data_IF_538564148373
#
_entry.id   IF_538564148373
#
_cell.length_a   1.000
_cell.length_b   1.000
_cell.length_c   1.000
_cell.angle_alpha   90.00
_cell.angle_beta   90.00
_cell.angle_gamma   90.00
#
_symmetry.space_group_name_H-M   'P 1'
#
loop_
_entity.id
_entity.type
_entity.pdbx_description
1 polymer ?
#
# COMPACT_ATOMS: atom_id res chain seq x y z
N UNK A 1 -15.38 -1.17 -0.68
CA UNK A 1 -13.64 -1.30 -0.13
C UNK A 1 -13.18 -2.23 -0.30
N UNK A 2 -13.60 -3.67 0.00
CA UNK A 2 -13.41 -5.01 0.13
C UNK A 2 -12.70 -5.11 -1.73
N UNK A 3 -13.88 -5.00 -2.85
CA UNK A 3 -13.01 -4.94 -4.00
C UNK A 3 -11.63 -4.48 -4.53
N UNK A 4 -11.62 -3.18 -4.39
CA UNK A 4 -10.52 -2.01 -4.61
C UNK A 4 -9.41 -2.94 -3.95
N UNK A 5 -9.63 -3.58 -2.47
CA UNK A 5 -8.26 -4.16 -1.95
C UNK A 5 -7.78 -5.34 -2.47
N UNK A 6 -8.85 -6.49 -2.96
CA UNK A 6 -8.89 -7.52 -4.08
C UNK A 6 -7.79 -7.28 -5.48
N UNK A 7 -8.40 -6.10 -6.01
CA UNK A 7 -7.94 -5.79 -6.75
C UNK A 7 -6.28 -5.50 -6.80
N UNK A 8 -6.03 -4.55 -5.88
CA UNK A 8 -4.64 -3.64 -5.53
C UNK A 8 -3.91 -4.75 -4.87
N UNK A 9 -4.54 -6.03 -4.29
CA UNK A 9 -3.64 -7.00 -3.85
C UNK A 9 -3.25 -7.92 -5.22
N UNK A 10 -4.36 -8.05 -6.14
CA UNK A 10 -3.94 -9.16 -7.35
C UNK A 10 -3.05 -8.61 -7.99
N UNK A 11 -2.79 -6.94 -8.27
CA UNK A 11 -1.47 -6.55 -9.18
C UNK A 11 -0.37 -6.44 -8.01
N UNK A 12 -0.33 -6.21 -6.84
CA UNK A 12 1.02 -6.70 -6.64
C UNK A 12 1.32 -7.96 -6.36
N UNK A 13 0.53 -9.31 -6.89
CA UNK A 13 0.52 -10.42 -6.90
C UNK A 13 1.22 -10.47 -7.80
N UNK A 14 1.13 -10.01 -9.11
CA UNK A 14 1.23 -10.12 -9.99
C UNK A 14 2.67 -8.94 -10.42
N UNK A 15 3.01 -8.13 -9.72
CA UNK A 15 4.04 -7.27 -9.67
C UNK A 15 4.15 -6.35 -11.09
N UNK A 16 2.54 -6.29 -11.09
CA UNK A 16 2.59 -4.77 -11.74
C UNK A 16 2.02 -3.46 -11.26
N UNK A 17 3.34 -2.55 -10.87
CA UNK A 17 3.60 -1.45 -10.38
C UNK A 17 2.56 -0.59 -11.31
N UNK A 18 2.56 -0.33 -12.71
CA UNK A 18 1.83 0.18 -13.31
C UNK A 18 0.47 0.52 -13.50
N UNK A 19 -0.19 -0.89 -13.22
CA UNK A 19 -1.54 -1.07 -12.83
C UNK A 19 -2.31 -0.68 -11.47
N UNK A 20 -0.87 -0.63 -10.38
CA UNK A 20 -1.13 -0.12 -9.15
C UNK A 20 -1.28 1.03 -9.37
N UNK A 21 -0.38 1.98 -9.96
CA UNK A 21 -0.32 3.30 -9.85
C UNK A 21 -1.51 3.96 -10.21
N UNK A 22 -2.04 3.52 -12.05
CA UNK A 22 -3.46 3.80 -12.32
C UNK A 22 -4.50 3.66 -11.47
N UNK A 23 -4.56 2.76 -10.60
CA UNK A 23 -5.90 1.96 -9.54
C UNK A 23 -5.71 3.50 -9.06
N UNK A 24 -4.74 3.69 -8.00
CA UNK A 24 -4.38 4.64 -6.92
C UNK A 24 -4.75 6.12 -7.10
N UNK A 25 -4.85 6.71 -8.65
CA UNK A 25 -4.92 7.89 -9.07
C UNK A 25 -6.29 7.87 -9.48
N UNK A 26 -6.46 6.73 -10.12
CA UNK A 26 -8.43 7.14 -10.69
C UNK A 26 -9.23 6.60 -9.56
N UNK A 27 -8.90 6.36 -7.92
CA UNK A 27 -9.54 6.33 -6.51
C UNK A 27 -9.13 7.37 -5.63
N UNK A 28 -7.90 8.76 -6.05
CA UNK A 28 -7.36 9.77 -5.68
C UNK A 28 -8.62 10.64 -5.22
N UNK A 29 -9.48 11.27 -5.34
CA UNK A 29 -10.67 11.92 -5.63
C UNK A 29 -11.28 11.53 -4.54
N UNK A 30 -11.76 10.15 -4.48
CA UNK A 30 -12.62 9.44 -3.72
C UNK A 30 -12.70 9.67 -2.45
N UNK A 31 -13.58 9.40 -1.56
CA UNK A 31 -13.79 9.46 -0.09
C UNK A 31 -13.66 8.05 0.16
N UNK A 32 -12.38 7.43 0.46
CA UNK A 32 -12.25 6.40 0.81
C UNK A 32 -11.24 6.25 1.96
N UNK A 33 -11.30 5.39 2.88
CA UNK A 33 -9.98 5.52 3.77
C UNK A 33 -8.87 4.58 3.40
N UNK A 34 -8.50 5.65 3.09
CA UNK A 34 -6.96 5.65 2.57
C UNK A 34 -5.70 5.14 3.65
N UNK A 35 -6.01 5.17 5.03
CA UNK A 35 -5.29 4.57 5.79
C UNK A 35 -5.57 2.77 5.48
N UNK A 36 -6.42 2.28 5.94
CA UNK A 36 -6.95 1.16 5.46
C UNK A 36 -6.61 0.66 4.46
N UNK A 37 -6.62 1.12 2.76
CA UNK A 37 -6.37 0.38 1.87
C UNK A 37 -4.93 0.54 2.10
N UNK A 38 -4.06 1.62 2.15
CA UNK A 38 -2.49 1.75 1.90
C UNK A 38 -1.99 0.62 3.08
N UNK A 39 -2.50 0.65 4.47
CA UNK A 39 -2.02 -0.53 5.12
C UNK A 39 -2.65 -2.29 4.47
N UNK A 40 -3.67 -2.34 3.74
CA UNK A 40 -3.77 -3.40 3.13
C UNK A 40 -2.91 -3.91 2.48
N UNK A 41 -2.23 -2.94 1.35
CA UNK A 41 -1.48 -2.92 0.06
C UNK A 41 0.46 -3.14 0.61
N UNK A 42 0.74 -2.20 1.51
CA UNK A 42 1.77 -2.43 1.81
C UNK A 42 1.86 -3.36 2.97
N UNK A 43 1.57 -4.52 3.57
CA UNK A 43 1.87 -5.46 4.41
C UNK A 43 1.69 -6.86 3.52
N UNK A 44 0.81 -6.52 2.14
CA UNK A 44 0.68 -7.52 1.18
C UNK A 44 1.66 -7.58 0.04
N UNK A 45 2.14 -6.60 0.54
CA UNK A 45 3.53 -5.87 -0.76
C UNK A 45 4.72 -6.14 -0.04
N UNK A 46 4.53 -6.62 1.11
CA UNK A 46 5.88 -6.94 2.33
C UNK A 46 5.79 -8.63 2.32
N UNK A 47 4.57 -8.85 2.16
CA UNK A 47 4.31 -10.61 2.44
C UNK A 47 5.42 -11.12 0.87
N UNK A 48 4.38 -10.61 -0.21
CA UNK A 48 4.97 -10.56 -1.27
C UNK A 48 6.25 -10.59 -1.93
N UNK A 49 6.95 -10.02 -1.33
CA UNK A 49 8.67 -9.65 -1.11
C UNK A 49 8.79 -8.84 -2.28
N UNK A 50 7.36 -7.84 -2.61
CA UNK A 50 7.77 -7.10 -3.73
C UNK A 50 8.36 -5.68 -3.59
N UNK A 51 9.63 -5.86 -3.27
CA UNK A 51 10.39 -4.55 -2.77
C UNK A 51 10.59 -3.04 -3.84
N UNK A 52 10.12 -3.37 -5.19
CA UNK A 52 9.32 -2.00 -5.76
C UNK A 52 8.90 -1.23 -5.35
N UNK A 53 7.61 -2.00 -4.85
CA UNK A 53 5.95 -1.64 -5.00
C UNK A 53 6.45 -1.50 -3.38
N UNK A 54 6.57 -1.82 -2.41
CA UNK A 54 7.29 -1.34 -1.28
C UNK A 54 7.72 0.05 -0.86
N UNK A 55 9.00 -0.09 -2.42
CA UNK A 55 9.46 1.44 -1.98
C UNK A 55 8.52 2.44 -2.57
N UNK A 56 7.80 2.46 -3.47
CA UNK A 56 6.90 2.99 -4.11
C UNK A 56 6.04 3.78 -3.20
N UNK A 57 5.09 2.13 -2.22
CA UNK A 57 4.10 2.54 -1.25
C UNK A 57 4.82 3.52 -0.17
N UNK A 58 6.24 3.70 0.41
CA UNK A 58 7.13 4.22 0.99
C UNK A 58 7.07 5.87 0.65
N UNK A 59 7.22 5.82 -0.53
CA UNK A 59 7.15 7.10 -1.02
C UNK A 59 5.62 8.11 -1.08
N UNK A 60 4.77 7.32 -1.29
CA UNK A 60 3.49 7.60 -1.63
C UNK A 60 3.23 7.89 0.84
N UNK A 61 3.39 6.86 1.18
CA UNK A 61 2.90 7.60 2.90
C UNK A 61 3.85 8.18 3.17
N UNK A 62 4.93 9.01 2.78
CA UNK A 62 5.46 10.42 3.04
C UNK A 62 4.87 11.66 2.32
N UNK A 63 3.87 11.09 1.66
CA UNK A 63 2.95 12.57 1.01
C UNK A 63 1.64 12.23 2.17
N UNK A 64 1.53 11.16 2.79
CA UNK A 64 0.40 12.03 3.91
C UNK A 64 0.26 12.68 5.00
N UNK A 65 -0.71 13.42 5.41
CA UNK A 65 -0.92 14.18 6.66
C UNK A 65 -0.39 13.76 7.90
N UNK A 66 0.21 14.19 8.47
CA UNK A 66 0.48 13.80 10.18
C UNK A 66 -0.61 13.18 10.66
N UNK A 67 -1.33 13.04 10.38
CA UNK A 67 -2.24 11.90 11.18
C UNK A 67 -2.59 10.96 10.82
N UNK A 68 -2.14 10.84 9.81
CA UNK A 68 -2.74 9.33 8.85
C UNK A 68 -1.29 8.89 9.00
N UNK A 69 -0.31 9.73 8.59
CA UNK A 69 1.01 9.05 9.11
C UNK A 69 1.63 8.09 10.69
N UNK A 70 0.83 9.12 11.34
CA UNK A 70 0.93 8.73 13.01
C UNK A 70 0.24 7.30 13.31
N UNK A 71 -0.97 7.73 12.50
CA UNK A 71 -1.66 5.75 12.56
C UNK A 71 -1.19 4.52 11.60
N UNK A 72 -0.34 5.19 10.92
CA UNK A 72 0.13 3.81 9.85
C UNK A 72 1.27 3.67 10.18
N UNK A 73 2.38 4.37 11.03
CA UNK A 73 3.70 4.40 12.04
C UNK A 73 4.01 3.14 12.30
N UNK A 74 2.93 2.06 12.98
CA UNK A 74 2.74 1.17 13.27
C UNK A 74 2.95 -0.28 12.17
N UNK A 75 2.75 0.25 11.60
CA UNK A 75 2.82 -1.05 9.75
C UNK A 75 4.00 -1.45 9.39
N UNK A 76 4.84 -0.40 9.59
CA UNK A 76 6.68 -0.57 8.95
C UNK A 76 7.15 -1.27 9.41
N UNK A 77 7.22 -1.59 10.96
CA UNK A 77 8.10 -2.50 11.62
C UNK A 77 7.78 -3.71 11.52
N UNK A 78 6.55 -3.98 11.58
CA UNK A 78 5.55 -5.24 11.12
C UNK A 78 6.39 -5.78 9.24
N UNK A 79 5.60 -4.77 8.70
CA UNK A 79 6.02 -5.14 7.08
C UNK A 79 7.51 -5.30 6.59
N UNK A 80 8.38 -5.01 7.57
CA UNK A 80 9.62 -4.78 7.48
C UNK A 80 10.10 -6.68 7.96
N UNK A 81 9.59 -6.78 8.94
CA UNK A 81 10.06 -8.32 9.47
C UNK A 81 9.17 -9.38 7.98
N UNK A 82 8.56 -9.05 7.65
CA UNK A 82 7.88 -9.93 6.82
C UNK A 82 8.59 -10.07 5.38
N UNK A 83 8.96 -8.56 4.71
CA UNK A 83 10.35 -8.71 3.59
C UNK A 83 11.15 -9.30 4.06
N UNK A 84 12.05 -9.21 5.16
CA UNK A 84 12.98 -9.75 5.43
C UNK A 84 13.27 -11.45 5.99
N UNK A 85 11.80 -11.90 6.01
CA UNK A 85 11.64 -13.78 5.90
C UNK A 85 11.44 -14.13 4.74
#
# INVERSE_FOLDING_TARGET
MKELITIAKRYITLDDLTSLIDLFEAIKDTNIDWQYLFKECYIHACLKKKAVIVEWLTTMYEAFDTVSKIGLRHVFPYGRYLLAK
#
